data_IF_072612125021
#
_entry.id   IF_072612125021
#
_cell.length_a   1.000
_cell.length_b   1.000
_cell.length_c   1.000
_cell.angle_alpha   90.00
_cell.angle_beta   90.00
_cell.angle_gamma   90.00
#
_symmetry.space_group_name_H-M   'P 1'
#
loop_
_entity.id
_entity.type
_entity.pdbx_description
1 polymer ?
#
# COMPACT_ATOMS: atom_id res chain seq x y z
N UNK A 1 12.83 -15.80 -48.82
CA UNK A 1 12.20 -15.85 -47.46
C UNK A 1 13.17 -15.77 -46.38
N UNK A 2 12.32 -14.40 -45.82
CA UNK A 2 12.93 -13.77 -44.22
C UNK A 2 11.75 -13.97 -43.54
N UNK A 3 12.02 -14.99 -42.32
CA UNK A 3 11.06 -15.04 -41.00
C UNK A 3 11.14 -13.92 -40.25
N UNK A 4 10.23 -13.13 -40.35
CA UNK A 4 9.79 -12.09 -39.15
C UNK A 4 9.61 -12.97 -38.04
N UNK A 5 10.24 -12.96 -37.13
CA UNK A 5 9.90 -12.91 -35.88
C UNK A 5 9.42 -11.97 -34.98
N UNK A 6 7.47 -11.81 -34.79
CA UNK A 6 7.64 -10.31 -34.29
C UNK A 6 8.05 -10.71 -32.41
N UNK A 7 8.61 -10.33 -31.89
CA UNK A 7 8.89 -9.89 -30.41
C UNK A 7 8.02 -9.49 -29.97
N UNK A 8 7.42 -9.84 -29.64
CA UNK A 8 6.21 -9.15 -28.84
C UNK A 8 6.77 -8.70 -27.72
N UNK A 9 7.10 -7.62 -27.47
CA UNK A 9 7.31 -7.09 -26.16
C UNK A 9 5.93 -6.76 -25.25
N UNK A 10 5.84 -7.60 -24.19
CA UNK A 10 4.75 -7.08 -22.65
C UNK A 10 5.31 -6.32 -22.06
N UNK A 11 5.18 -4.89 -22.53
CA UNK A 11 5.58 -3.86 -21.33
C UNK A 11 4.77 -4.30 -19.61
N UNK A 12 5.43 -4.54 -19.13
CA UNK A 12 5.53 -4.73 -17.78
C UNK A 12 5.32 -3.35 -17.74
N UNK A 13 3.79 -2.90 -17.76
CA UNK A 13 3.47 -1.67 -16.91
C UNK A 13 3.65 -1.85 -14.99
N UNK A 14 4.77 -1.65 -14.47
CA UNK A 14 4.48 -1.23 -13.31
C UNK A 14 3.65 -0.25 -12.58
N UNK A 15 2.45 -1.03 -11.98
CA UNK A 15 1.59 -0.47 -11.45
C UNK A 15 2.68 0.27 -10.25
N UNK A 16 3.05 1.32 -10.71
CA UNK A 16 2.92 2.29 -9.37
C UNK A 16 1.82 2.85 -8.53
N UNK A 17 1.97 1.78 -7.73
CA UNK A 17 0.72 1.58 -6.20
C UNK A 17 1.22 3.36 -5.90
N UNK A 18 0.19 4.54 -5.78
CA UNK A 18 1.07 5.58 -5.26
C UNK A 18 1.35 4.99 -3.86
N UNK A 19 2.45 5.27 -3.15
CA UNK A 19 2.31 5.27 -2.27
C UNK A 19 1.21 5.77 -1.20
N UNK A 20 0.26 5.35 -0.54
CA UNK A 20 -0.63 6.01 0.31
C UNK A 20 0.30 7.15 1.25
N UNK A 21 -0.23 7.81 0.84
CA UNK A 21 1.07 9.10 1.74
C UNK A 21 0.34 8.76 2.95
N UNK A 22 1.08 9.17 3.89
CA UNK A 22 0.68 9.11 5.73
C UNK A 22 -0.22 9.73 5.93
N UNK A 23 -1.28 9.31 5.76
CA UNK A 23 -3.22 9.64 6.18
C UNK A 23 -3.23 8.90 7.30
N UNK A 24 -4.36 10.12 8.35
CA UNK A 24 -4.89 8.94 8.89
C UNK A 24 -6.25 9.20 8.58
N UNK A 25 -7.10 8.17 8.93
CA UNK A 25 -8.56 8.53 8.76
C UNK A 25 -9.27 8.63 9.48
N UNK A 26 -9.98 10.04 9.72
CA UNK A 26 -10.73 10.38 10.94
C UNK A 26 -12.64 10.69 10.16
N UNK A 27 -13.24 9.70 11.24
CA UNK A 27 -14.69 9.94 11.22
C UNK A 27 -15.15 11.19 11.69
N UNK A 28 -15.99 11.56 11.10
CA UNK A 28 -16.71 12.84 11.43
C UNK A 28 -18.09 12.81 12.50
N UNK A 29 -17.72 13.49 13.76
CA UNK A 29 -18.67 13.74 14.93
C UNK A 29 -19.80 14.23 14.55
N UNK A 30 -20.35 14.63 15.32
CA UNK A 30 -21.90 15.57 15.60
C UNK A 30 -20.74 16.59 16.33
N UNK A 31 -21.37 17.62 15.25
CA UNK A 31 -20.78 19.21 15.57
C UNK A 31 -19.44 19.58 15.54
N UNK A 32 -18.82 18.28 14.62
CA UNK A 32 -16.98 18.81 13.90
C UNK A 32 -17.21 19.67 12.91
N UNK A 33 -15.94 20.80 13.26
CA UNK A 33 -15.53 21.56 11.58
C UNK A 33 -14.35 21.39 11.11
N UNK A 34 -14.00 21.80 9.81
CA UNK A 34 -12.71 21.58 9.13
C UNK A 34 -12.01 22.15 10.57
N UNK A 35 -12.20 23.76 10.98
CA UNK A 35 -11.51 24.25 11.60
C UNK A 35 -10.63 23.98 12.66
N UNK A 36 -11.77 23.14 13.90
CA UNK A 36 -11.61 22.74 14.82
C UNK A 36 -10.96 21.04 14.71
N UNK A 37 -11.13 20.53 13.19
CA UNK A 37 -10.12 19.34 13.04
C UNK A 37 -8.62 19.44 13.03
N UNK A 38 -8.33 20.63 12.15
CA UNK A 38 -6.95 21.40 12.02
C UNK A 38 -6.52 21.51 13.01
N UNK A 39 -7.13 22.34 14.54
CA UNK A 39 -6.74 23.17 15.44
C UNK A 39 -6.70 21.59 16.55
N UNK A 40 -7.51 20.37 16.82
CA UNK A 40 -6.90 19.31 17.11
C UNK A 40 -6.20 18.37 16.53
N UNK A 41 -5.74 18.35 15.13
CA UNK A 41 -4.35 17.58 14.48
C UNK A 41 -3.35 18.17 14.40
N UNK A 42 -3.21 19.36 14.63
CA UNK A 42 -1.79 20.00 13.58
C UNK A 42 -1.96 21.23 15.00
N UNK A 43 -2.93 21.72 16.11
CA UNK A 43 -2.71 23.21 16.41
C UNK A 43 -2.58 23.98 15.95
N UNK A 44 -3.18 24.06 14.69
CA UNK A 44 -3.20 25.44 13.66
C UNK A 44 -4.38 25.38 12.77
N UNK A 45 -5.58 26.02 13.00
CA UNK A 45 -6.45 26.01 12.06
C UNK A 45 -6.24 26.72 11.05
N UNK A 46 -5.05 27.06 10.77
CA UNK A 46 -5.01 27.66 8.97
C UNK A 46 -4.67 26.30 8.30
N UNK A 47 -4.22 25.24 8.95
CA UNK A 47 -4.39 23.90 8.17
C UNK A 47 -5.62 23.55 8.24
N UNK A 48 -6.98 23.87 8.30
CA UNK A 48 -8.17 23.52 7.83
C UNK A 48 -8.16 23.71 6.07
N UNK A 49 -7.38 24.54 5.67
CA UNK A 49 -7.36 24.17 3.76
C UNK A 49 -6.24 23.17 3.30
N UNK A 50 -5.53 22.60 4.18
CA UNK A 50 -5.09 21.47 3.62
C UNK A 50 -5.68 20.25 3.72
N UNK A 51 -7.19 19.77 5.14
CA UNK A 51 -8.12 19.11 5.03
C UNK A 51 -9.11 19.02 4.50
N UNK A 52 -9.61 20.59 3.57
CA UNK A 52 -10.44 20.89 2.54
C UNK A 52 -9.52 19.82 1.06
N UNK A 53 -8.42 20.33 0.41
CA UNK A 53 -7.58 19.96 -0.47
C UNK A 53 -7.50 18.69 -0.49
N UNK A 54 -6.78 17.93 0.64
CA UNK A 54 -6.86 16.63 0.96
C UNK A 54 -7.91 15.56 0.73
N UNK A 55 -9.16 16.29 1.04
CA UNK A 55 -10.30 15.66 1.07
C UNK A 55 -11.56 16.06 -0.83
N UNK A 56 -10.80 16.90 -1.29
CA UNK A 56 -11.37 17.46 -2.67
C UNK A 56 -12.64 18.24 -2.58
N UNK A 57 -12.86 18.82 -1.02
CA UNK A 57 -14.37 19.44 -0.29
C UNK A 57 -14.31 20.84 -1.12
N UNK A 58 -13.75 21.52 -1.96
CA UNK A 58 -13.48 22.60 -2.51
C UNK A 58 -14.10 22.42 -4.29
N UNK A 59 -14.09 21.56 -4.42
CA UNK A 59 -14.65 20.95 -5.68
C UNK A 59 -16.17 21.30 -5.77
N UNK A 60 -16.81 21.02 -4.72
CA UNK A 60 -18.33 21.13 -4.93
C UNK A 60 -19.23 21.92 -4.06
N UNK A 61 -18.19 23.04 -4.41
CA UNK A 61 -18.56 24.35 -4.08
C UNK A 61 -18.66 24.79 -2.24
N UNK A 62 -18.26 23.62 -1.55
CA UNK A 62 -17.80 23.85 0.34
C UNK A 62 -19.13 23.00 0.47
N UNK A 63 -18.43 21.38 0.59
CA UNK A 63 -19.40 20.25 0.74
C UNK A 63 -19.44 20.32 2.56
N UNK A 64 -20.58 20.89 3.21
CA UNK A 64 -20.97 20.78 4.59
C UNK A 64 -20.55 19.04 5.02
N UNK A 65 -19.67 19.29 5.96
CA UNK A 65 -19.55 17.93 6.87
C UNK A 65 -20.70 17.71 7.34
N UNK A 66 -20.74 16.14 7.41
CA UNK A 66 -21.74 15.24 7.94
C UNK A 66 -21.47 14.16 8.52
N UNK A 67 -21.71 14.03 9.82
CA UNK A 67 -21.43 12.83 10.96
C UNK A 67 -21.48 11.53 9.79
N UNK A 68 -20.16 10.79 10.20
CA UNK A 68 -20.21 9.66 9.52
C UNK A 68 -19.09 10.03 8.49
N UNK A 69 -18.82 11.00 7.90
CA UNK A 69 -17.88 10.91 6.44
C UNK A 69 -16.41 10.48 6.93
N UNK A 70 -15.92 10.19 6.43
CA UNK A 70 -14.51 10.06 6.61
C UNK A 70 -13.25 10.88 5.92
N UNK A 71 -12.55 11.36 6.83
CA UNK A 71 -11.62 12.52 6.18
C UNK A 71 -10.51 11.73 6.01
N UNK A 72 -9.63 12.14 5.29
CA UNK A 72 -7.85 11.92 5.50
C UNK A 72 -7.34 13.03 6.13
N UNK A 73 -6.40 12.69 6.80
CA UNK A 73 -5.75 13.63 7.98
C UNK A 73 -4.44 13.32 7.72
N UNK A 74 -3.87 14.29 6.46
CA UNK A 74 -2.63 14.29 5.59
C UNK A 74 -1.61 14.17 7.06
N UNK A 75 -0.20 13.58 7.52
CA UNK A 75 0.82 14.00 7.76
C UNK A 75 2.09 13.41 7.43
N UNK A 76 3.02 14.00 7.84
CA UNK A 76 4.36 13.72 7.19
C UNK A 76 4.81 11.90 7.98
N UNK A 77 5.53 11.53 6.71
CA UNK A 77 6.17 10.06 6.99
C UNK A 77 7.84 10.40 7.83
N UNK A 78 8.59 9.05 8.05
CA UNK A 78 9.35 9.08 8.64
C UNK A 78 9.97 7.94 8.18
N UNK A 79 11.60 7.79 7.70
CA UNK A 79 12.17 6.74 6.97
C UNK A 79 13.77 6.65 8.15
N UNK A 80 14.09 5.44 8.62
CA UNK A 80 15.13 5.34 8.77
C UNK A 80 16.26 4.85 7.83
N UNK A 81 16.98 6.11 7.71
CA UNK A 81 18.27 5.61 6.42
C UNK A 81 19.04 4.14 6.55
N UNK A 82 18.89 3.13 5.45
CA UNK A 82 19.73 2.29 5.36
C UNK A 82 20.85 2.50 4.71
N UNK A 83 22.19 1.53 5.17
CA UNK A 83 23.14 1.64 4.26
C UNK A 83 22.75 2.02 2.49
N UNK A 84 23.29 2.34 1.71
CA UNK A 84 23.09 2.36 0.34
C UNK A 84 22.22 3.03 0.03
N UNK A 85 21.73 3.81 0.52
CA UNK A 85 20.27 4.65 0.78
C UNK A 85 21.09 6.07 -0.29
N UNK A 86 20.50 6.51 -0.98
CA UNK A 86 20.64 8.05 -1.33
C UNK A 86 19.08 9.00 -1.66
N UNK A 87 19.48 9.81 -1.73
CA UNK A 87 18.23 10.79 -1.64
C UNK A 87 17.13 10.43 -2.97
N UNK A 88 17.57 10.54 -4.31
CA UNK A 88 17.46 10.31 -5.71
C UNK A 88 16.51 8.76 -5.61
N UNK A 89 16.80 7.66 -4.70
CA UNK A 89 16.65 6.37 -4.50
C UNK A 89 15.33 6.56 -3.63
N UNK A 90 15.50 7.24 -2.22
CA UNK A 90 14.32 7.58 -1.61
C UNK A 90 13.40 8.52 -2.08
N UNK A 91 13.57 9.34 -2.88
CA UNK A 91 12.55 10.53 -3.37
C UNK A 91 11.86 9.61 -4.41
N UNK A 92 12.20 8.74 -5.35
CA UNK A 92 11.77 7.71 -6.45
C UNK A 92 10.96 6.89 -5.29
N UNK A 93 11.03 6.61 -4.12
CA UNK A 93 10.56 5.44 -3.77
C UNK A 93 9.22 6.13 -2.58
N UNK A 94 9.24 7.53 -1.90
CA UNK A 94 8.18 8.07 -1.25
C UNK A 94 7.60 9.31 -2.07
N UNK A 95 8.69 9.83 -2.72
CA UNK A 95 7.49 10.80 -3.81
C UNK A 95 7.27 10.77 -5.29
N UNK A 96 7.57 9.84 -5.71
CA UNK A 96 7.53 9.01 -6.84
C UNK A 96 7.92 9.23 -7.72
N UNK A 97 9.06 10.24 -7.94
CA UNK A 97 10.41 10.82 -8.75
C UNK A 97 11.57 11.18 -8.07
N UNK A 98 12.88 10.55 -8.91
CA UNK A 98 14.11 10.83 -8.30
C UNK A 98 14.38 12.15 -8.10
N UNK A 99 14.11 13.01 -9.21
CA UNK A 99 14.23 14.42 -9.37
C UNK A 99 13.62 15.19 -8.02
N UNK A 100 12.84 14.58 -7.74
CA UNK A 100 12.10 15.29 -6.15
C UNK A 100 13.16 15.35 -4.74
N UNK A 101 14.66 14.71 -5.34
CA UNK A 101 15.49 14.54 -4.31
C UNK A 101 15.63 15.55 -3.44
N UNK A 102 16.19 17.32 -3.87
CA UNK A 102 16.24 18.13 -3.78
C UNK A 102 15.03 18.65 -2.24
N UNK A 103 13.99 18.26 -2.75
CA UNK A 103 13.16 18.33 -1.78
C UNK A 103 13.13 17.91 -0.81
N UNK A 104 13.61 16.56 -0.82
CA UNK A 104 13.46 15.56 0.42
C UNK A 104 14.62 15.92 1.07
N UNK A 105 15.79 15.97 0.59
CA UNK A 105 17.14 16.14 1.33
C UNK A 105 16.82 17.82 2.41
N UNK A 106 16.54 18.64 1.62
CA UNK A 106 15.77 20.08 2.11
C UNK A 106 15.23 19.94 3.13
N UNK A 107 14.16 18.74 2.89
CA UNK A 107 13.48 19.12 3.79
C UNK A 107 13.75 18.27 5.40
N UNK A 108 14.72 17.79 5.36
CA UNK A 108 15.61 17.52 6.44
C UNK A 108 16.93 18.11 6.53
N UNK A 109 17.07 19.46 5.94
CA UNK A 109 18.09 20.41 6.30
C UNK A 109 19.71 19.31 5.89
N UNK A 110 19.65 18.95 4.82
CA UNK A 110 20.82 18.15 3.83
C UNK A 110 20.23 18.78 2.56
N UNK A 111 21.68 18.79 1.70
CA UNK A 111 22.04 19.21 0.62
C UNK A 111 21.71 17.47 -0.37
N UNK A 112 21.28 18.03 -1.45
CA UNK A 112 20.98 16.85 -2.76
C UNK A 112 22.52 16.22 -2.99
N UNK A 113 23.24 16.74 -3.11
CA UNK A 113 24.79 16.15 -3.48
C UNK A 113 25.33 15.61 -1.85
N UNK A 114 24.79 15.43 -0.70
CA UNK A 114 25.36 14.65 0.43
C UNK A 114 24.46 13.24 0.30
N UNK A 115 25.38 12.71 0.79
CA UNK A 115 24.75 10.78 1.41
C UNK A 115 24.17 10.72 2.94
N UNK A 116 22.66 10.63 2.38
CA UNK A 116 21.72 10.60 3.53
C UNK A 116 22.82 9.63 4.60
N UNK A 117 22.55 10.33 5.83
CA UNK A 117 23.42 9.74 6.59
C UNK A 117 22.48 8.09 7.28
N UNK A 118 23.38 6.70 7.52
CA UNK A 118 22.58 5.57 7.85
C UNK A 118 22.22 5.71 9.32
N UNK A 119 20.90 5.22 9.54
CA UNK A 119 20.37 5.55 10.67
C UNK A 119 19.86 6.60 10.92
N UNK A 120 20.25 7.49 10.38
CA UNK A 120 19.37 8.93 10.82
C UNK A 120 17.58 8.97 10.39
N UNK A 121 16.65 9.50 10.97
CA UNK A 121 15.62 9.40 11.11
C UNK A 121 15.00 10.45 10.08
N UNK A 122 14.55 10.38 8.87
CA UNK A 122 14.37 11.69 7.79
C UNK A 122 13.06 11.52 7.93
N UNK A 123 12.55 12.64 7.47
CA UNK A 123 10.97 13.15 7.25
C UNK A 123 10.54 13.25 5.79
N UNK A 124 9.38 12.40 5.60
CA UNK A 124 8.71 12.18 4.44
C UNK A 124 8.12 13.44 4.12
N UNK A 125 8.05 14.34 3.57
CA UNK A 125 6.77 15.04 3.18
C UNK A 125 5.38 14.42 2.35
N UNK A 126 4.10 15.44 2.95
CA UNK A 126 3.14 14.43 2.40
C UNK A 126 3.04 14.88 0.89
N UNK A 127 2.39 14.21 0.14
CA UNK A 127 2.14 14.58 -1.16
C UNK A 127 0.24 15.58 -1.48
N UNK A 128 0.40 16.55 -1.39
CA UNK A 128 -0.87 17.36 -1.21
C UNK A 128 -1.31 17.22 -2.54
N UNK A 129 -2.42 16.45 -3.29
CA UNK A 129 -2.67 16.74 -5.01
C UNK A 129 -3.87 17.85 -4.65
N UNK A 130 -3.53 18.92 -5.59
CA UNK A 130 -3.85 20.27 -5.71
C UNK A 130 -4.76 20.28 -7.18
N UNK A 131 -6.05 20.33 -7.79
CA UNK A 131 -6.41 21.00 -9.11
C UNK A 131 -6.32 22.48 -8.94
N UNK A 132 -5.87 22.75 -9.80
CA UNK A 132 -5.16 24.09 -9.90
C UNK A 132 -7.09 24.36 -10.84
N UNK A 133 -6.99 25.68 -9.81
CA UNK A 133 -8.64 26.50 -10.41
C UNK A 133 -7.95 27.95 -11.06
N UNK A 134 -8.66 29.08 -12.20
CA UNK A 134 -8.42 30.12 -12.78
C UNK A 134 -7.23 30.79 -12.44
N UNK A 135 -7.26 31.05 -10.90
CA UNK A 135 -6.97 32.38 -10.92
C UNK A 135 -5.83 32.46 -9.86
N UNK A 136 -5.41 30.92 -9.82
CA UNK A 136 -3.98 30.44 -8.83
C UNK A 136 -2.67 30.93 -9.58
N UNK A 137 -1.79 30.86 -9.08
CA UNK A 137 -0.49 30.97 -9.55
C UNK A 137 0.09 30.55 -8.29
N UNK A 138 1.59 29.92 -9.12
CA UNK A 138 2.70 29.13 -8.33
C UNK A 138 2.89 29.94 -6.88
N UNK A 139 3.02 31.25 -7.01
CA UNK A 139 3.44 32.14 -5.92
C UNK A 139 2.03 32.33 -4.93
N UNK A 140 0.97 32.25 -5.18
CA UNK A 140 -0.25 32.25 -4.66
C UNK A 140 -0.66 30.93 -3.90
N UNK A 141 -0.46 29.97 -4.24
CA UNK A 141 -0.14 28.40 -4.08
C UNK A 141 0.72 28.57 -3.04
N UNK A 142 2.13 28.73 -3.16
CA UNK A 142 2.77 28.68 -2.19
C UNK A 142 2.94 29.65 -0.72
N UNK A 143 2.10 30.42 -0.90
CA UNK A 143 2.15 31.56 0.29
C UNK A 143 0.98 30.68 0.72
N UNK A 144 0.14 30.12 0.13
CA UNK A 144 -1.18 29.13 0.53
C UNK A 144 -0.59 28.20 1.60
N UNK A 145 -0.17 27.15 0.75
CA UNK A 145 0.19 25.70 1.18
C UNK A 145 1.20 25.49 2.04
N UNK A 146 2.26 26.40 1.66
CA UNK A 146 3.80 26.48 2.47
C UNK A 146 3.86 27.26 3.25
N UNK A 147 2.89 28.43 3.13
CA UNK A 147 3.50 29.34 4.26
C UNK A 147 4.43 30.97 3.58
N UNK A 148 4.91 30.04 2.46
CA UNK A 148 6.39 31.15 2.29
C UNK A 148 6.19 31.38 0.62
N UNK A 149 5.53 32.32 0.21
CA UNK A 149 5.99 32.87 -1.69
C UNK A 149 7.13 32.61 -2.11
N UNK A 150 7.97 32.74 -1.37
CA UNK A 150 9.20 32.19 -2.06
C UNK A 150 9.72 30.52 -2.23
N UNK A 151 9.12 29.96 -2.03
CA UNK A 151 8.75 28.39 -2.27
C UNK A 151 8.33 28.29 -3.17
N UNK A 152 7.67 29.02 -4.27
CA UNK A 152 7.14 29.06 -5.61
C UNK A 152 7.71 28.44 -6.77
N UNK A 153 9.47 28.68 -6.48
CA UNK A 153 10.28 27.97 -7.39
C UNK A 153 10.41 26.40 -6.93
N UNK A 154 10.43 25.62 -5.92
CA UNK A 154 10.05 24.71 -5.81
C UNK A 154 9.09 23.59 -5.95
N UNK A 155 7.73 24.41 -5.63
CA UNK A 155 6.63 23.94 -6.71
C UNK A 155 7.24 23.83 -8.06
N UNK A 156 7.83 25.13 -9.06
CA UNK A 156 7.91 24.70 -10.18
C UNK A 156 8.56 24.04 -10.52
N UNK A 157 9.62 23.49 -9.72
CA UNK A 157 10.31 22.38 -10.06
C UNK A 157 9.96 21.09 -9.82
N UNK A 158 9.05 20.83 -8.40
CA UNK A 158 9.02 19.64 -8.22
C UNK A 158 8.07 18.81 -8.72
N UNK A 159 6.84 19.92 -9.55
CA UNK A 159 5.82 19.25 -11.05
C UNK A 159 6.71 19.55 -12.03
N UNK A 160 7.51 20.04 -12.63
CA UNK A 160 8.33 20.03 -14.08
C UNK A 160 7.90 21.15 -15.11
N UNK A 161 7.05 22.28 -14.12
CA UNK A 161 6.05 23.53 -14.80
C UNK A 161 7.38 23.84 -16.12
N UNK A 162 6.92 24.14 -17.29
CA UNK A 162 7.32 24.77 -18.14
C UNK A 162 7.26 26.61 -17.88
N UNK A 163 8.01 26.96 -17.78
CA UNK A 163 7.76 28.99 -17.56
C UNK A 163 6.96 29.03 -16.54
N UNK A 164 6.84 28.23 -15.93
CA UNK A 164 6.15 28.72 -14.49
C UNK A 164 4.33 29.33 -14.40
N UNK A 165 4.19 28.81 -15.28
CA UNK A 165 2.56 28.80 -15.53
C UNK A 165 1.69 27.57 -15.34
N UNK A 166 0.54 28.18 -14.59
CA UNK A 166 -0.43 27.19 -13.91
C UNK A 166 -1.16 27.09 -15.01
N UNK A 167 -1.87 26.28 -15.75
CA UNK A 167 -3.50 25.80 -16.66
C UNK A 167 -4.18 25.51 -15.76
N UNK A 168 -5.63 25.81 -16.45
CA UNK A 168 -7.05 25.79 -15.23
C UNK A 168 -6.78 23.74 -15.06
N UNK A 169 -7.27 23.26 -14.27
CA UNK A 169 -7.32 21.85 -14.16
C UNK A 169 -6.12 20.73 -14.32
N UNK A 170 -4.91 21.75 -14.29
CA UNK A 170 -3.82 21.14 -13.91
C UNK A 170 -3.53 20.31 -12.78
N UNK A 171 -3.23 19.24 -12.53
CA UNK A 171 -3.01 18.55 -10.78
C UNK A 171 -1.82 19.22 -10.74
N UNK A 172 -1.65 19.99 -9.44
CA UNK A 172 -0.12 20.02 -8.88
C UNK A 172 0.05 19.71 -7.71
N UNK A 173 1.04 18.99 -7.50
CA UNK A 173 1.55 18.39 -6.25
C UNK A 173 2.42 19.00 -5.50
N UNK A 174 1.75 19.51 -4.37
CA UNK A 174 2.35 20.18 -3.30
C UNK A 174 3.56 19.51 -2.22
N UNK A 175 4.39 19.35 -2.20
CA UNK A 175 5.19 18.77 -1.35
C UNK A 175 4.76 19.20 0.58
N UNK A 176 4.25 18.75 1.10
CA UNK A 176 4.01 19.45 2.86
C UNK A 176 4.90 19.16 3.54
N UNK A 177 5.75 19.44 4.03
CA UNK A 177 6.63 19.35 5.18
C UNK A 177 6.61 19.63 6.70
N UNK A 178 5.59 20.88 6.74
CA UNK A 178 4.96 21.63 8.04
C UNK A 178 3.60 20.65 8.86
N UNK A 179 3.14 19.90 8.30
CA UNK A 179 2.43 19.50 9.01
C UNK A 179 2.35 18.24 9.85
N UNK A 180 3.23 18.53 10.83
CA UNK A 180 3.01 17.31 12.12
C UNK A 180 2.20 17.53 13.18
N UNK A 181 1.55 16.51 13.39
CA UNK A 181 0.60 16.31 14.01
C UNK A 181 1.23 16.52 15.65
N UNK A 182 -0.07 17.73 16.23
CA UNK A 182 -0.28 18.02 17.71
C UNK A 182 0.17 16.55 18.81
N UNK A 183 0.47 17.05 19.93
CA UNK A 183 0.22 16.22 20.59
C UNK A 183 -0.82 15.19 20.75
N UNK A 184 -1.81 15.95 20.84
CA UNK A 184 -3.54 15.13 20.70
C UNK A 184 -3.91 14.35 19.63
N UNK A 185 -2.95 14.93 18.56
CA UNK A 185 -3.40 14.13 16.77
C UNK A 185 -2.83 13.00 16.97
N UNK A 186 -1.00 13.21 17.83
CA UNK A 186 -0.55 11.77 18.05
C UNK A 186 -1.13 10.65 18.48
N UNK A 187 -1.62 11.28 19.62
CA UNK A 187 -2.70 10.19 20.65
C UNK A 187 -3.71 9.62 19.58
N UNK A 188 -4.70 10.45 18.78
CA UNK A 188 -5.66 9.85 18.10
C UNK A 188 -5.30 8.95 17.00
N UNK A 189 -4.01 9.56 16.30
CA UNK A 189 -3.32 8.72 15.19
C UNK A 189 -3.24 6.96 16.16
N UNK A 190 -2.21 6.95 17.27
CA UNK A 190 -2.57 6.10 17.91
C UNK A 190 -3.26 4.83 18.20
N UNK A 191 -4.46 5.45 18.84
CA UNK A 191 -5.92 5.24 18.85
C UNK A 191 -6.61 4.32 17.77
N UNK A 192 -6.39 5.26 16.50
CA UNK A 192 -6.90 4.74 15.36
C UNK A 192 -6.10 3.54 14.98
N UNK A 193 -4.82 3.69 14.64
CA UNK A 193 -4.44 2.37 13.96
C UNK A 193 -4.56 0.92 15.29
N UNK A 194 -4.53 1.55 16.85
CA UNK A 194 -5.21 0.14 17.38
C UNK A 194 -6.26 -0.24 17.20
N UNK A 195 -7.59 0.54 16.71
CA UNK A 195 -8.68 0.41 16.55
C UNK A 195 -8.73 -0.40 14.90
N UNK A 196 -7.83 0.07 14.16
CA UNK A 196 -7.78 -0.29 12.69
C UNK A 196 -6.90 -2.02 12.49
N UNK A 197 -6.25 -2.22 13.48
CA UNK A 197 -5.68 -3.40 13.88
C UNK A 197 -6.50 -4.38 14.42
N UNK A 198 -7.35 -4.18 15.48
CA UNK A 198 -8.12 -4.80 16.01
C UNK A 198 -9.74 -4.92 14.87
N UNK A 199 -9.85 -4.25 14.05
CA UNK A 199 -10.52 -4.21 13.20
C UNK A 199 -10.44 -5.36 12.04
N UNK A 200 -9.36 -5.63 11.86
CA UNK A 200 -8.46 -6.40 10.88
C UNK A 200 -7.80 -7.35 11.16
N UNK A 201 -7.89 -7.55 12.49
CA UNK A 201 -7.92 -8.86 13.39
C UNK A 201 -8.74 -9.63 13.34
N UNK A 202 -10.44 -8.65 13.48
CA UNK A 202 -11.41 -9.92 13.51
C UNK A 202 -12.63 -10.46 12.19
N UNK A 203 -11.76 -9.50 11.17
CA UNK A 203 -12.05 -10.05 10.00
C UNK A 203 -11.41 -11.01 9.55
N UNK A 204 -9.84 -11.05 9.86
CA UNK A 204 -8.97 -12.04 9.50
C UNK A 204 -10.33 -13.07 10.47
N UNK A 205 -9.87 -13.31 11.26
CA UNK A 205 -10.67 -14.10 12.06
C UNK A 205 -12.17 -14.74 11.36
N UNK A 206 -12.83 -13.58 11.08
CA UNK A 206 -14.51 -14.15 10.70
C UNK A 206 -14.16 -15.23 9.37
N UNK A 207 -13.01 -14.89 8.52
CA UNK A 207 -12.30 -15.49 7.44
C UNK A 207 -12.20 -16.55 8.05
N UNK A 208 -11.28 -17.14 8.66
CA UNK A 208 -10.29 -18.00 8.94
C UNK A 208 -11.63 -19.29 9.37
N UNK A 209 -12.85 -18.41 10.36
CA UNK A 209 -13.48 -19.45 11.00
C UNK A 209 -14.62 -19.94 9.52
N UNK A 210 -14.88 -18.96 8.41
CA UNK A 210 -15.55 -19.06 6.73
C UNK A 210 -14.64 -19.79 6.43
N UNK A 211 -13.31 -20.34 6.36
CA UNK A 211 -12.69 -21.17 5.93
C UNK A 211 -12.66 -23.03 6.67
N UNK A 212 -12.77 -22.59 7.62
CA UNK A 212 -12.57 -23.51 8.20
C UNK A 212 -14.16 -24.58 8.43
N UNK A 213 -14.67 -24.17 8.13
CA UNK A 213 -16.25 -24.42 8.02
C UNK A 213 -16.69 -25.15 6.16
N UNK A 214 -15.47 -24.37 5.40
CA UNK A 214 -16.01 -24.89 4.16
C UNK A 214 -14.27 -25.95 3.27
N UNK A 215 -12.80 -26.39 4.03
CA UNK A 215 -12.17 -27.23 4.15
C UNK A 215 -13.20 -28.57 3.80
N UNK A 216 -14.27 -28.98 4.60
CA UNK A 216 -14.96 -30.09 4.61
C UNK A 216 -14.90 -30.35 2.88
N UNK A 217 -15.50 -29.47 2.38
CA UNK A 217 -16.07 -29.61 1.07
C UNK A 217 -14.84 -29.27 -0.10
N UNK A 218 -13.82 -29.55 0.52
CA UNK A 218 -12.80 -29.04 -0.27
C UNK A 218 -11.68 -30.64 -0.17
N UNK A 219 -12.29 -31.47 0.83
CA UNK A 219 -11.81 -32.86 0.94
C UNK A 219 -13.05 -33.87 0.19
N UNK A 220 -14.07 -33.51 0.22
CA UNK A 220 -15.04 -33.91 -0.48
C UNK A 220 -14.92 -34.15 -2.13
N UNK A 221 -14.65 -32.82 -2.43
CA UNK A 221 -14.40 -32.47 -3.71
C UNK A 221 -12.77 -33.36 -4.49
N UNK A 222 -12.19 -33.52 -3.49
CA UNK A 222 -10.93 -34.53 -4.07
C UNK A 222 -11.24 -36.26 -3.90
N UNK A 223 -12.31 -36.50 -2.83
CA UNK A 223 -12.66 -37.67 -2.60
C UNK A 223 -13.53 -38.48 -4.20
N UNK A 224 -14.22 -37.11 -4.40
CA UNK A 224 -15.46 -37.21 -5.36
C UNK A 224 -14.41 -37.03 -6.33
N UNK A 225 -12.90 -37.06 -6.78
CA UNK A 225 -12.79 -36.86 -8.14
C UNK A 225 -12.75 -35.30 -8.84
N UNK A 226 -13.03 -34.50 -8.50
CA UNK A 226 -13.35 -33.41 -8.53
C UNK A 226 -12.33 -32.62 -8.60
N UNK A 227 -11.27 -32.92 -8.89
CA UNK A 227 -10.13 -32.34 -8.68
C UNK A 227 -9.96 -30.72 -9.58
N UNK A 228 -10.35 -30.47 -10.58
CA UNK A 228 -10.83 -29.04 -10.99
C UNK A 228 -11.43 -28.15 -9.79
N UNK A 229 -12.24 -28.73 -9.33
CA UNK A 229 -13.14 -27.61 -8.25
C UNK A 229 -12.36 -27.84 -6.91
N UNK A 230 -11.51 -28.63 -6.57
CA UNK A 230 -10.92 -28.26 -5.41
C UNK A 230 -9.81 -27.41 -5.72
N UNK A 231 -8.41 -27.40 -6.76
CA UNK A 231 -8.02 -26.45 -7.01
C UNK A 231 -8.47 -25.03 -7.37
N UNK A 232 -9.63 -25.12 -7.36
CA UNK A 232 -10.73 -23.51 -7.91
C UNK A 232 -11.21 -22.92 -6.30
N UNK A 233 -11.32 -24.18 -5.77
CA UNK A 233 -11.81 -23.55 -4.20
C UNK A 233 -10.48 -23.85 -3.10
N UNK A 234 -9.39 -23.93 -3.51
CA UNK A 234 -8.17 -24.45 -2.62
C UNK A 234 -7.79 -22.99 -3.28
N UNK A 235 -7.45 -22.44 -4.31
CA UNK A 235 -6.95 -21.27 -4.78
C UNK A 235 -8.24 -19.92 -4.21
N UNK A 236 -9.07 -20.32 -4.20
CA UNK A 236 -9.77 -19.44 -3.47
C UNK A 236 -9.20 -18.82 -1.56
N UNK A 237 -9.00 -19.87 -1.04
CA UNK A 237 -8.71 -19.71 0.11
C UNK A 237 -7.60 -18.86 0.58
N UNK A 238 -6.20 -19.57 -0.41
CA UNK A 238 -4.78 -18.98 -1.15
C UNK A 238 -4.80 -17.80 -0.77
N UNK A 239 -5.79 -16.93 -1.67
CA UNK A 239 -5.96 -15.58 -2.25
C UNK A 239 -6.39 -14.63 -0.97
N UNK A 240 -7.18 -15.57 0.04
CA UNK A 240 -7.72 -14.45 1.18
C UNK A 240 -6.43 -14.00 1.86
N UNK A 241 -5.37 -14.48 2.16
CA UNK A 241 -4.27 -14.37 3.13
C UNK A 241 -4.81 -14.57 4.46
N UNK A 242 -5.75 -15.38 4.23
CA UNK A 242 -6.74 -14.79 5.80
C UNK A 242 -6.23 -17.01 6.40
N UNK A 243 -5.39 -17.69 6.13
CA UNK A 243 -5.30 -18.90 6.58
C UNK A 243 -4.14 -19.37 7.26
N UNK A 244 -4.56 -19.95 8.44
CA UNK A 244 -3.86 -19.97 10.01
C UNK A 244 -3.07 -21.61 8.96
N UNK A 245 -1.73 -21.37 9.72
CA UNK A 245 -0.72 -22.35 9.31
C UNK A 245 -1.35 -24.09 9.56
N UNK A 246 -2.15 -24.40 10.19
CA UNK A 246 -3.16 -25.83 10.28
C UNK A 246 -3.98 -25.74 9.18
N UNK A 247 -4.44 -24.37 8.77
CA UNK A 247 -5.46 -24.62 7.01
C UNK A 247 -4.51 -24.49 5.93
N UNK A 248 -3.52 -24.27 6.55
CA UNK A 248 -2.55 -23.64 5.03
C UNK A 248 -1.75 -25.30 4.75
N UNK A 249 -1.59 -25.99 5.50
CA UNK A 249 -0.97 -27.95 5.25
C UNK A 249 -2.24 -28.23 5.11
N UNK A 250 -3.47 -28.31 5.43
CA UNK A 250 -4.43 -28.90 4.94
C UNK A 250 -4.80 -28.61 3.57
N UNK A 251 -5.01 -27.43 3.14
CA UNK A 251 -5.37 -26.81 2.10
C UNK A 251 -4.07 -26.88 0.69
N UNK A 252 -2.66 -27.41 1.22
CA UNK A 252 -1.75 -27.58 0.26
C UNK A 252 -1.36 -29.13 -0.23
N UNK A 253 -2.36 -30.23 1.15
CA UNK A 253 -2.00 -31.30 1.23
C UNK A 253 -2.99 -31.90 -0.11
N UNK A 254 -4.17 -31.03 0.06
CA UNK A 254 -5.36 -31.25 -0.79
C UNK A 254 -5.03 -30.79 -2.29
N UNK A 255 -4.54 -29.70 -2.64
CA UNK A 255 -3.64 -29.33 -3.64
C UNK A 255 -2.75 -30.23 -4.36
N UNK A 256 -1.82 -30.81 -3.32
CA UNK A 256 -0.99 -31.66 -4.11
C UNK A 256 -1.60 -33.01 -4.53
N UNK A 257 -2.29 -33.51 -4.12
CA UNK A 257 -3.74 -34.41 -4.48
C UNK A 257 -4.27 -34.25 -5.84
N UNK A 258 -4.60 -32.82 -6.10
CA UNK A 258 -5.08 -32.82 -7.10
C UNK A 258 -4.59 -32.43 -8.14
N UNK A 259 -3.54 -31.76 -7.88
CA UNK A 259 -2.32 -31.61 -9.22
C UNK A 259 -1.77 -33.22 -9.19
N UNK A 260 -1.39 -33.75 -8.97
CA UNK A 260 -0.70 -35.75 -8.82
C UNK A 260 -1.90 -36.18 -10.04
N UNK A 261 -3.15 -35.75 -9.45
CA UNK A 261 -4.29 -36.09 -10.07
C UNK A 261 -4.78 -35.80 -11.64
N UNK A 262 -4.45 -34.33 -11.85
CA UNK A 262 -4.25 -34.15 -13.00
C UNK A 262 -3.20 -34.14 -13.83
N UNK A 263 -2.21 -34.43 -13.41
CA UNK A 263 -0.87 -34.60 -14.24
C UNK A 263 -0.20 -33.30 -13.96
N UNK A 264 -0.41 -32.40 -13.43
CA UNK A 264 0.58 -31.48 -13.34
C UNK A 264 1.76 -30.94 -12.28
N UNK A 265 2.58 -32.04 -12.74
CA UNK A 265 3.68 -32.41 -12.26
C UNK A 265 4.43 -31.26 -11.23
N UNK A 266 4.68 -30.09 -11.91
CA UNK A 266 5.30 -28.81 -11.53
C UNK A 266 4.75 -28.30 -9.78
N UNK A 267 3.22 -28.03 -10.37
CA UNK A 267 2.06 -27.88 -9.19
C UNK A 267 2.31 -28.39 -8.28
N UNK A 268 2.34 -29.72 -8.24
CA UNK A 268 2.31 -31.27 -7.56
C UNK A 268 3.78 -30.69 -6.64
N UNK A 269 4.68 -30.58 -7.34
CA UNK A 269 6.19 -30.09 -6.35
C UNK A 269 5.98 -29.20 -5.53
N UNK A 270 5.69 -28.46 -6.25
CA UNK A 270 5.14 -26.67 -5.61
C UNK A 270 4.37 -26.93 -4.16
N UNK A 271 3.09 -27.60 -4.49
CA UNK A 271 2.35 -27.72 -3.29
C UNK A 271 2.91 -29.06 -2.24
N UNK A 272 3.81 -29.42 -2.84
CA UNK A 272 4.53 -30.10 -1.51
C UNK A 272 5.54 -29.64 -1.01
N UNK A 273 6.28 -28.16 -1.70
CA UNK A 273 6.88 -27.79 -0.76
C UNK A 273 6.46 -26.83 0.02
N UNK A 274 4.92 -26.16 -0.18
CA UNK A 274 4.53 -25.36 0.84
C UNK A 274 3.50 -26.06 1.76
N UNK A 275 3.02 -27.25 1.30
CA UNK A 275 2.95 -28.28 2.54
C UNK A 275 4.16 -28.51 3.61
N UNK A 276 5.14 -28.62 3.00
CA UNK A 276 6.05 -28.90 4.06
C UNK A 276 6.43 -27.86 4.87
N UNK A 277 6.15 -26.76 4.39
CA UNK A 277 6.46 -25.19 4.90
C UNK A 277 5.69 -25.15 5.63
N UNK A 278 4.49 -25.37 5.65
CA UNK A 278 3.08 -25.22 6.75
C UNK A 278 3.00 -26.03 7.67
N UNK A 279 3.83 -27.28 7.62
CA UNK A 279 3.77 -28.53 8.14
C UNK A 279 5.04 -28.95 8.59
N UNK A 280 5.81 -28.73 9.72
CA UNK A 280 6.61 -29.12 10.06
C UNK A 280 6.79 -30.77 10.58
N UNK A 281 6.02 -31.51 10.26
CA UNK A 281 5.60 -33.29 10.64
C UNK A 281 4.79 -33.76 9.86
N UNK A 282 5.52 -32.71 8.21
CA UNK A 282 4.71 -33.43 7.35
C UNK A 282 5.42 -34.79 7.10
N UNK A 283 4.02 -35.45 7.17
CA UNK A 283 5.02 -37.20 6.90
C UNK A 283 4.74 -37.78 5.37
N UNK A 284 6.08 -37.66 5.29
CA UNK A 284 5.89 -38.81 3.97
C UNK A 284 6.53 -40.23 3.91
N UNK A 285 5.39 -40.91 4.54
CA UNK A 285 5.45 -42.35 4.46
C UNK A 285 4.47 -42.94 3.70
N UNK A 286 6.21 -43.95 2.94
CA UNK A 286 5.09 -44.44 2.14
C UNK A 286 3.82 -45.50 1.69
N UNK A 287 3.61 -45.78 3.35
CA UNK A 287 2.48 -46.45 3.41
C UNK A 287 1.32 -45.41 3.71
N UNK A 288 1.50 -43.95 3.94
CA UNK A 288 0.57 -42.99 3.55
C UNK A 288 -0.14 -42.28 2.63
N UNK A 289 1.41 -42.30 1.50
CA UNK A 289 0.75 -41.85 0.50
C UNK A 289 1.35 -42.26 -0.37
N UNK A 290 0.79 -42.30 -1.66
CA UNK A 290 0.88 -43.20 -3.02
C UNK A 290 2.32 -42.55 -3.74
N UNK A 291 2.63 -43.99 -4.60
CA UNK A 291 3.84 -43.45 -4.99
C UNK A 291 3.77 -42.16 -5.86
N UNK A 292 3.12 -41.52 -6.90
CA UNK A 292 2.60 -40.46 -7.29
C UNK A 292 3.08 -39.29 -6.18
N UNK A 293 2.35 -39.25 -5.43
CA UNK A 293 2.72 -37.73 -4.12
C UNK A 293 3.70 -38.18 -4.18
N UNK A 294 4.71 -39.33 -3.54
CA UNK A 294 5.93 -39.60 -3.10
C UNK A 294 7.04 -38.61 -4.39
N UNK A 295 6.52 -39.46 -5.33
CA UNK A 295 7.34 -38.69 -6.82
C UNK A 295 7.12 -37.28 -6.52
N UNK A 296 6.52 -36.74 -6.86
CA UNK A 296 5.77 -35.23 -6.56
C UNK A 296 6.82 -34.45 -5.62
N UNK A 297 6.90 -34.89 -4.31
CA UNK A 297 7.42 -34.07 -4.05
C UNK A 297 9.05 -34.50 -3.42
N UNK A 298 9.53 -35.29 -3.93
CA UNK A 298 11.04 -35.10 -4.19
C UNK A 298 11.17 -34.38 -5.38
N UNK A 299 10.62 -33.57 -6.28
CA UNK A 299 11.07 -33.04 -6.95
C UNK A 299 11.05 -31.32 -6.54
N UNK A 300 10.08 -31.14 -5.69
CA UNK A 300 10.39 -29.64 -4.47
C UNK A 300 11.54 -29.68 -3.97
N UNK A 301 12.22 -30.91 -4.21
CA UNK A 301 13.86 -30.31 -3.09
C UNK A 301 14.89 -29.98 -4.17
N UNK A 302 14.62 -29.47 -5.12
CA UNK A 302 15.88 -29.53 -6.01
C UNK A 302 15.43 -27.63 -6.55
#
# INVERSE_FOLDING_TARGET
MRDWLSAIIIALAALVVPSRAFALVHVVQPGETLAALAEKYYGRLQHERILVAANHLDLQGGIRLMPGMRLDIPTTGFYVVKKGDSWAALARQFLGNAERSDVLSMSNDSSPWMTPEPGARIVIPYNLSLVVSNDETVVSIAQKYLGDRNKAWMLTRYNDLKKGTLERGLVLIIPLTDIALSEEGKRLATDFKAMEADASSIEQRHEQKRIAGEIPALIADIRAGRYVDAVARANRFIATKALTQPQQAIVYRQLLEAYVALDAQGLAAAACGDWKTADSNANLDPGLLSPKLLAACKQSTK
#
